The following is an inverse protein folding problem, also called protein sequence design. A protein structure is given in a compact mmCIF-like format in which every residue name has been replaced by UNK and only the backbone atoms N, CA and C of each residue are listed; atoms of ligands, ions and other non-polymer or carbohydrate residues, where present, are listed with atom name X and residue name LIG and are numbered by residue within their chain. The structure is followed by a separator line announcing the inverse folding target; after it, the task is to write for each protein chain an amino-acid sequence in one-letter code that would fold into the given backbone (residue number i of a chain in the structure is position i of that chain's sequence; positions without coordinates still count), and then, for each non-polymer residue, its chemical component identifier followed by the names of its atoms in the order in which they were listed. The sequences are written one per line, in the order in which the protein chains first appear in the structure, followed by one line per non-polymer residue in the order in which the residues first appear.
data_IF_159399236553
#
_entry.id   IF_159399236553
#
_cell.length_a   1.000
_cell.length_b   1.000
_cell.length_c   1.000
_cell.angle_alpha   90.00
_cell.angle_beta   90.00
_cell.angle_gamma   90.00
#
_symmetry.space_group_name_H-M   'P 1'
#
loop_
_entity.id
_entity.type
_entity.pdbx_description
1 polymer ?
#
# COMPACT_ATOMS: atom_id res chain seq x y z
N UNK A 1 2.38 -9.70 -8.36
CA UNK A 1 1.36 -10.68 -8.04
C UNK A 1 1.60 -11.72 -9.67
N UNK A 2 1.64 -11.52 -10.80
CA UNK A 2 1.60 -12.32 -11.64
C UNK A 2 3.27 -13.57 -11.93
N UNK A 3 3.91 -13.16 -12.11
CA UNK A 3 4.93 -14.08 -11.81
C UNK A 3 5.11 -15.29 -10.79
N UNK A 4 4.56 -14.56 -9.69
CA UNK A 4 4.25 -15.38 -8.38
C UNK A 4 2.64 -16.26 -8.96
N UNK A 5 1.50 -15.87 -9.34
CA UNK A 5 1.00 -17.11 -9.89
C UNK A 5 1.34 -18.22 -10.64
N UNK A 6 2.44 -17.45 -11.83
CA UNK A 6 3.26 -17.88 -12.89
C UNK A 6 3.90 -19.26 -12.34
N UNK A 7 4.86 -18.97 -11.35
CA UNK A 7 5.23 -19.85 -10.52
C UNK A 7 4.63 -20.83 -9.74
N UNK A 8 2.96 -20.61 -9.54
CA UNK A 8 2.55 -21.63 -8.69
C UNK A 8 1.69 -22.26 -9.73
N UNK A 9 1.30 -21.89 -11.02
CA UNK A 9 0.91 -22.95 -11.87
C UNK A 9 1.95 -23.66 -12.68
N UNK A 10 3.09 -23.38 -12.52
CA UNK A 10 4.16 -24.32 -12.63
C UNK A 10 4.40 -25.66 -11.77
N UNK A 11 4.08 -25.24 -10.29
CA UNK A 11 4.29 -25.72 -8.91
C UNK A 11 3.42 -26.73 -9.66
N UNK A 12 1.61 -26.23 -9.64
CA UNK A 12 0.64 -27.53 -9.68
C UNK A 12 0.71 -28.06 -10.95
N UNK A 13 0.96 -27.86 -12.10
CA UNK A 13 1.87 -28.98 -13.00
C UNK A 13 2.69 -30.02 -12.91
N UNK A 14 3.11 -29.31 -12.00
CA UNK A 14 4.48 -30.27 -11.10
C UNK A 14 3.93 -31.40 -10.39
N UNK A 15 2.94 -31.19 -9.81
CA UNK A 15 2.31 -32.38 -9.01
C UNK A 15 2.00 -31.89 -7.63
N UNK A 16 2.20 -30.82 -7.51
CA UNK A 16 2.51 -29.59 -5.96
C UNK A 16 0.73 -29.17 -5.68
N UNK A 17 0.17 -29.18 -4.78
CA UNK A 17 -1.04 -29.00 -4.20
C UNK A 17 -0.93 -27.31 -3.71
N UNK A 18 -0.25 -26.40 -4.51
CA UNK A 18 -0.34 -25.15 -4.33
C UNK A 18 -1.29 -24.97 -4.81
N UNK A 19 -2.48 -23.37 -4.11
CA UNK A 19 -3.03 -22.23 -4.75
C UNK A 19 -2.77 -21.11 -4.26
N UNK A 20 -3.35 -20.32 -5.36
CA UNK A 20 -3.28 -19.03 -4.75
C UNK A 20 -4.88 -18.32 -4.66
N UNK A 21 -4.84 -18.16 -3.18
CA UNK A 21 -6.64 -17.74 -2.95
C UNK A 21 -6.07 -15.73 -2.82
N UNK A 22 -7.34 -15.03 -3.37
CA UNK A 22 -7.80 -13.83 -3.32
C UNK A 22 -8.39 -13.25 -2.29
N UNK A 23 -8.22 -12.85 -1.36
CA UNK A 23 -9.14 -12.67 0.04
C UNK A 23 -8.74 -11.13 0.53
N UNK A 24 -9.57 -10.25 1.18
CA UNK A 24 -9.57 -8.95 1.56
C UNK A 24 -8.49 -8.63 2.45
N UNK A 25 -8.09 -7.47 2.78
CA UNK A 25 -7.17 -7.04 3.72
C UNK A 25 -7.52 -7.77 4.93
N UNK A 26 -9.08 -7.36 5.37
CA UNK A 26 -9.88 -7.60 6.67
C UNK A 26 -10.22 -9.37 6.63
N UNK A 27 -10.25 -9.51 6.36
CA UNK A 27 -9.78 -11.19 5.99
C UNK A 27 -8.49 -11.95 6.26
N UNK A 28 -7.95 -11.17 5.55
CA UNK A 28 -6.34 -11.54 5.82
C UNK A 28 -5.62 -11.01 7.37
N UNK A 29 -6.58 -10.02 7.63
CA UNK A 29 -6.22 -9.53 9.07
C UNK A 29 -6.83 -10.07 10.12
N UNK A 30 -7.70 -10.95 10.14
CA UNK A 30 -8.97 -11.44 10.79
C UNK A 30 -8.23 -13.06 10.82
N UNK A 31 -7.66 -13.67 9.74
CA UNK A 31 -6.73 -14.74 9.73
C UNK A 31 -5.28 -14.79 10.54
N UNK A 32 -4.79 -13.73 10.11
CA UNK A 32 -3.38 -13.58 11.27
C UNK A 32 -3.72 -13.48 12.63
N UNK A 33 -4.56 -12.62 12.94
CA UNK A 33 -5.19 -12.64 14.62
C UNK A 33 -5.83 -14.12 14.80
N UNK A 34 -6.27 -14.67 14.46
CA UNK A 34 -6.96 -16.80 14.39
C UNK A 34 -6.01 -17.29 14.64
N UNK A 35 -4.72 -16.99 13.61
CA UNK A 35 -3.31 -17.62 13.66
C UNK A 35 -2.07 -17.67 14.60
N UNK A 36 -2.88 -16.18 15.55
CA UNK A 36 -1.82 -15.84 16.37
C UNK A 36 -0.99 -16.60 17.36
N UNK A 37 0.28 -16.39 16.69
CA UNK A 37 1.61 -16.87 17.49
C UNK A 37 2.36 -18.22 16.62
N UNK A 38 1.90 -18.90 15.64
CA UNK A 38 2.51 -19.72 15.00
C UNK A 38 3.18 -19.89 13.96
N UNK A 39 2.56 -19.36 12.88
CA UNK A 39 3.42 -18.39 11.71
C UNK A 39 3.66 -16.96 11.25
N UNK A 40 4.83 -16.69 10.78
CA UNK A 40 5.30 -15.38 10.31
C UNK A 40 4.51 -15.11 9.28
N UNK A 41 3.40 -13.96 8.93
CA UNK A 41 3.02 -13.50 7.99
C UNK A 41 3.74 -11.89 7.38
N UNK A 42 3.86 -12.09 6.27
CA UNK A 42 4.49 -10.86 5.38
C UNK A 42 3.66 -9.99 4.24
N UNK A 43 3.52 -9.07 4.42
CA UNK A 43 2.82 -8.18 3.42
C UNK A 43 3.87 -7.73 1.99
N UNK A 44 3.70 -7.93 1.12
CA UNK A 44 4.91 -8.10 0.18
C UNK A 44 4.03 -6.98 -0.86
N UNK A 45 4.14 -5.82 -1.02
CA UNK A 45 4.05 -4.83 -1.76
C UNK A 45 4.21 -4.86 -3.78
N UNK A 46 3.34 -4.46 -4.47
CA UNK A 46 4.28 -5.09 -5.78
C UNK A 46 5.21 -4.43 -5.95
N UNK A 47 6.55 -5.08 -6.45
CA UNK A 47 7.62 -4.45 -7.19
C UNK A 47 7.80 -3.25 -7.92
N UNK A 48 6.95 -2.91 -8.57
CA UNK A 48 6.99 -1.90 -9.58
C UNK A 48 6.03 -0.46 -8.91
N UNK A 49 5.45 -0.96 -7.89
CA UNK A 49 5.07 0.19 -7.11
C UNK A 49 5.81 0.58 -6.04
N UNK A 50 7.22 -0.11 -5.55
CA UNK A 50 8.11 0.77 -4.91
C UNK A 50 9.46 1.62 -6.19
N UNK A 51 9.21 1.02 -6.58
CA UNK A 51 9.65 1.92 -7.97
C UNK A 51 9.37 3.09 -8.06
N UNK A 52 8.14 3.08 -8.24
CA UNK A 52 7.22 4.09 -8.44
C UNK A 52 7.12 5.22 -7.61
N UNK A 53 7.18 4.80 -5.91
CA UNK A 53 6.83 5.45 -5.17
C UNK A 53 8.93 5.80 -4.64
N UNK A 54 9.95 5.45 -4.98
CA UNK A 54 11.01 5.82 -5.27
C UNK A 54 11.34 7.17 -5.77
N UNK A 55 10.32 7.63 -7.02
CA UNK A 55 10.61 8.01 -8.41
C UNK A 55 9.84 9.88 -7.47
N UNK A 56 8.99 9.28 -6.50
CA UNK A 56 8.66 10.90 -5.84
C UNK A 56 8.85 11.33 -4.48
N UNK A 57 9.71 12.76 -4.68
CA UNK A 57 10.61 13.55 -3.78
C UNK A 57 9.35 14.00 -2.43
N UNK A 58 8.90 13.53 -1.45
CA UNK A 58 8.69 13.78 -0.35
C UNK A 58 9.11 14.69 -0.21
N UNK A 59 9.56 16.18 -0.22
CA UNK A 59 10.13 16.96 0.65
C UNK A 59 10.34 17.17 1.82
N UNK A 60 9.29 16.35 2.64
CA UNK A 60 8.59 16.38 3.91
C UNK A 60 9.41 15.21 4.71
N UNK A 61 9.31 14.25 3.82
CA UNK A 61 9.38 13.02 4.35
C UNK A 61 11.11 12.33 3.79
N UNK A 62 11.98 13.16 3.77
CA UNK A 62 13.36 12.36 3.29
C UNK A 62 13.84 10.97 3.96
N UNK A 63 13.39 11.02 5.03
CA UNK A 63 13.47 9.62 5.81
C UNK A 63 12.82 8.23 5.51
N UNK A 64 12.00 8.23 4.08
CA UNK A 64 11.79 7.45 3.99
C UNK A 64 12.46 7.08 2.36
N UNK A 65 13.75 6.43 3.46
CA UNK A 65 14.40 5.55 1.83
C UNK A 65 13.86 4.54 1.37
N UNK A 66 13.21 4.61 0.15
CA UNK A 66 12.02 3.53 -0.07
C UNK A 66 13.12 2.64 -1.44
N UNK A 67 13.40 1.17 -0.33
CA UNK A 67 14.76 0.75 -0.76
C UNK A 67 15.72 0.35 -0.48
N UNK A 68 16.09 1.37 0.21
CA UNK A 68 17.89 1.18 1.06
C UNK A 68 18.28 -0.16 1.43
N UNK A 69 19.21 -0.72 1.14
CA UNK A 69 19.76 -1.96 1.27
C UNK A 69 19.42 -1.90 3.05
N UNK A 70 19.32 -3.37 3.37
CA UNK A 70 18.83 -3.31 4.56
C UNK A 70 17.81 -2.76 5.19
N UNK A 71 17.11 -1.74 4.84
CA UNK A 71 15.91 -1.34 5.29
C UNK A 71 14.58 -2.03 4.96
N UNK A 72 13.83 -2.62 6.21
CA UNK A 72 12.61 -3.57 5.79
C UNK A 72 11.93 -2.83 4.91
N UNK A 73 11.26 -3.71 3.33
CA UNK A 73 10.57 -3.31 2.77
C UNK A 73 9.00 -2.57 3.29
N UNK A 74 9.18 -1.40 2.70
CA UNK A 74 8.02 -0.41 3.47
C UNK A 74 6.94 -0.53 2.23
N UNK A 75 5.46 -0.40 2.69
CA UNK A 75 4.51 -0.84 1.64
C UNK A 75 4.04 0.71 1.43
N UNK A 76 4.32 0.99 0.24
CA UNK A 76 3.79 2.50 -0.48
C UNK A 76 2.17 2.64 -0.45
N UNK A 77 2.12 3.54 -0.06
CA UNK A 77 0.60 4.23 -0.40
C UNK A 77 0.44 5.74 -0.43
N UNK A 78 -0.08 5.78 -1.61
CA UNK A 78 -0.25 7.51 -2.21
C UNK A 78 -1.37 7.74 -1.84
N UNK A 79 -1.23 9.33 -1.32
CA UNK A 79 -2.09 10.23 -1.16
C UNK A 79 -2.11 11.76 -2.12
N UNK A 80 -3.38 12.45 -2.48
CA UNK A 80 -2.90 13.54 -2.89
C UNK A 80 -3.50 14.85 -1.29
N UNK A 81 -2.59 15.45 -1.25
CA UNK A 81 -2.77 16.56 -0.15
C UNK A 81 -3.48 17.51 -0.92
N UNK A 82 -4.21 18.44 0.04
CA UNK A 82 -5.43 19.36 -0.76
C UNK A 82 -6.52 19.45 -1.22
N UNK A 83 -6.75 17.71 -1.40
CA UNK A 83 -8.13 17.32 -1.69
C UNK A 83 -8.69 16.01 -0.34
N UNK A 84 -9.88 16.18 -0.02
CA UNK A 84 -10.78 14.90 0.30
C UNK A 84 -12.07 14.96 -0.29
N UNK A 85 -12.13 13.31 -0.61
CA UNK A 85 -13.37 13.03 -1.00
C UNK A 85 -14.81 13.04 0.09
N UNK A 86 -15.79 13.63 -0.28
CA UNK A 86 -17.07 13.68 0.53
C UNK A 86 -17.89 12.32 0.76
N UNK A 87 -17.70 12.14 1.98
CA UNK A 87 -18.21 10.10 1.74
C UNK A 87 -18.98 10.17 3.68
N UNK A 88 -20.07 10.11 3.22
CA UNK A 88 -20.82 9.96 4.78
C UNK A 88 -21.37 11.35 5.75
N UNK A 89 -21.39 12.29 4.85
CA UNK A 89 -21.38 13.61 5.41
C UNK A 89 -20.10 14.18 5.91
N UNK A 90 -18.89 13.28 5.43
CA UNK A 90 -17.46 13.84 6.34
C UNK A 90 -16.74 13.40 4.97
N UNK A 91 -15.56 14.73 5.43
CA UNK A 91 -14.16 14.92 4.28
C UNK A 91 -13.07 14.08 4.68
N UNK A 92 -13.32 12.98 3.91
CA UNK A 92 -11.88 11.98 4.17
C UNK A 92 -10.78 11.76 3.04
N UNK A 93 -9.58 11.83 3.30
CA UNK A 93 -8.69 11.73 2.38
C UNK A 93 -8.44 10.22 1.89
N UNK A 94 -8.48 10.42 0.52
CA UNK A 94 -8.46 8.82 0.03
C UNK A 94 -6.86 8.29 0.27
N UNK A 95 -6.46 7.14 0.46
CA UNK A 95 -5.30 6.16 0.29
C UNK A 95 -5.19 5.32 -0.56
N UNK A 96 -4.41 5.52 -1.65
CA UNK A 96 -4.46 4.57 -2.80
C UNK A 96 -3.23 3.34 -2.23
N UNK A 97 -3.29 2.13 -2.86
CA UNK A 97 -2.19 1.01 -2.57
C UNK A 97 -1.40 1.08 -4.35
N UNK A 98 -2.08 1.84 -5.23
CA UNK A 98 -1.40 1.82 -6.54
C UNK A 98 -1.32 3.41 -7.21
N UNK A 99 0.12 3.82 -7.61
CA UNK A 99 0.02 4.91 -8.12
C UNK A 99 -1.20 5.67 -9.28
N UNK A 100 -1.63 4.47 -9.86
CA UNK A 100 -2.33 5.10 -10.99
C UNK A 100 -3.55 5.36 -10.50
N UNK A 101 -4.08 5.38 -9.35
CA UNK A 101 -5.68 6.10 -8.71
C UNK A 101 -5.49 7.02 -7.78
N UNK A 102 -4.33 7.23 -7.38
CA UNK A 102 -3.97 8.47 -6.77
C UNK A 102 -3.58 9.62 -7.79
N UNK A 103 -2.88 8.91 -9.32
CA UNK A 103 -2.61 10.12 -10.43
C UNK A 103 -4.34 10.49 -10.95
N UNK A 104 -5.09 9.88 -10.42
CA UNK A 104 -6.76 10.08 -11.50
C UNK A 104 -7.23 11.16 -10.86
N UNK A 105 -6.55 11.03 -9.45
CA UNK A 105 -7.56 12.37 -8.25
C UNK A 105 -6.49 13.54 -9.00
N UNK A 106 -5.49 13.62 -8.47
CA UNK A 106 -4.38 14.40 -8.85
C UNK A 106 -4.49 15.38 -10.31
N UNK A 107 -4.82 14.84 -11.45
CA UNK A 107 -5.52 15.02 -12.15
C UNK A 107 -6.81 16.02 -12.72
N UNK A 108 -7.83 15.42 -11.57
CA UNK A 108 -8.80 16.09 -11.35
C UNK A 108 -8.37 17.33 -10.55
N UNK A 109 -7.54 17.23 -9.18
CA UNK A 109 -7.79 18.14 -8.32
C UNK A 109 -6.56 19.22 -9.17
N UNK A 110 -5.44 18.78 -10.05
CA UNK A 110 -5.13 20.32 -10.71
C UNK A 110 -5.75 20.95 -11.36
N UNK A 111 -6.87 20.82 -11.49
CA UNK A 111 -7.88 21.37 -12.39
C UNK A 111 -8.29 22.53 -11.66
N UNK A 112 -8.43 22.71 -10.43
CA UNK A 112 -9.03 23.14 -9.25
C UNK A 112 -7.92 24.31 -8.40
N UNK A 113 -6.91 23.82 -8.58
CA UNK A 113 -5.68 23.99 -7.74
C UNK A 113 -4.19 23.49 -7.62
N UNK A 114 -3.44 23.24 -6.83
CA UNK A 114 -1.88 22.65 -6.79
C UNK A 114 -1.62 21.90 -5.59
N UNK A 115 -2.37 20.60 -5.99
CA UNK A 115 -2.59 19.57 -5.25
C UNK A 115 -1.16 19.32 -5.40
N UNK A 116 -0.69 18.20 -3.96
CA UNK A 116 0.58 17.69 -4.22
C UNK A 116 0.70 16.35 -3.46
N UNK A 117 1.33 15.70 -4.88
CA UNK A 117 1.25 13.58 -4.38
C UNK A 117 2.20 13.05 -3.80
N UNK A 118 1.89 12.47 -2.38
CA UNK A 118 2.42 11.87 -1.15
C UNK A 118 2.39 10.54 -1.08
N UNK A 119 3.50 9.98 -0.92
CA UNK A 119 3.68 8.86 -0.16
C UNK A 119 4.26 8.17 1.41
N UNK A 120 3.26 7.42 1.06
CA UNK A 120 3.84 6.97 2.68
C UNK A 120 3.67 5.60 3.18
N UNK A 121 4.69 5.19 4.22
CA UNK A 121 4.50 3.85 4.30
C UNK A 121 2.90 3.51 5.03
N UNK A 122 2.68 2.81 4.94
CA UNK A 122 1.60 2.26 5.32
C UNK A 122 1.48 1.48 6.64
N UNK A 123 2.68 0.90 7.54
CA UNK A 123 3.24 0.31 8.46
C UNK A 123 3.08 1.64 9.19
N UNK A 124 4.10 2.75 8.86
CA UNK A 124 3.43 3.77 10.16
C UNK A 124 2.13 4.46 9.84
N UNK A 125 1.89 4.43 8.74
CA UNK A 125 0.28 4.57 9.02
C UNK A 125 -0.56 3.95 10.10
N UNK A 126 -0.84 2.34 9.97
CA UNK A 126 -0.97 2.10 10.72
C UNK A 126 -1.01 2.50 12.22
N UNK A 127 0.36 2.34 12.38
CA UNK A 127 1.05 2.35 14.12
C UNK A 127 0.20 4.08 14.04
N UNK A 128 0.57 5.18 13.40
CA UNK A 128 -0.35 6.41 13.49
C UNK A 128 -1.89 6.14 14.09
N UNK A 129 -2.40 5.46 13.26
CA UNK A 129 -3.72 5.23 13.29
C UNK A 129 -4.48 4.51 15.13
N UNK A 130 -3.83 3.68 15.35
CA UNK A 130 -3.65 3.12 16.66
C UNK A 130 -3.63 3.49 17.62
N UNK A 131 -2.32 4.45 17.39
CA UNK A 131 -2.13 6.14 18.63
C UNK A 131 -3.09 6.99 19.02
N UNK A 132 -4.48 6.70 18.27
CA UNK A 132 -5.20 7.71 17.90
C UNK A 132 -4.96 8.99 17.44
N UNK A 133 -5.12 9.19 15.72
CA UNK A 133 -4.56 10.42 15.25
C UNK A 133 -4.79 11.27 16.17
N UNK A 134 -3.65 12.18 16.39
CA UNK A 134 -3.75 13.72 16.77
C UNK A 134 -2.87 14.21 15.81
N UNK A 135 -3.17 14.44 14.90
CA UNK A 135 -2.92 16.14 13.63
C UNK A 135 -4.03 17.15 14.28
#
# INVERSE_FOLDING_TARGET
AEKFRDRVKELQTQGSSVSVRTTTLDEAIKYIKSKANKDPFEILPYGDEIERARSIKNPENCDICWGAEGVKEKIPVYLVEGLGLQRDGKVITPLFFDKAGADALYKQASKTGEPKLQVLDLSALIKKMRKGGST
#
